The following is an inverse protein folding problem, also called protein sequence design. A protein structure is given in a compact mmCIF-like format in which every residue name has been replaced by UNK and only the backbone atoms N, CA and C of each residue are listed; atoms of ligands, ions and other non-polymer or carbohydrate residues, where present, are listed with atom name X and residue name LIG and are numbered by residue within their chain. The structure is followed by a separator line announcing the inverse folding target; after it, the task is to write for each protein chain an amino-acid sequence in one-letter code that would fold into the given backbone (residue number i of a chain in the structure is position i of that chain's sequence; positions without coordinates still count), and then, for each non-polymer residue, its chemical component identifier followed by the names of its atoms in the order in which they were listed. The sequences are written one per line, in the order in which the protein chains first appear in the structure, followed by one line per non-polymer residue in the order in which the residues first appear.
data_IF_399902347712
#
_entry.id   IF_399902347712
#
_cell.length_a   1.000
_cell.length_b   1.000
_cell.length_c   1.000
_cell.angle_alpha   90.00
_cell.angle_beta   90.00
_cell.angle_gamma   90.00
#
_symmetry.space_group_name_H-M   'P 1'
#
loop_
_entity.id
_entity.type
_entity.pdbx_description
1 polymer ?
#
# COMPACT_ATOMS: atom_id res chain seq x y z
N UNK A 1 -5.77 -15.72 2.90
CA UNK A 1 -4.94 -14.54 3.35
C UNK A 1 -5.11 -13.22 3.34
N UNK A 2 -6.30 -12.60 4.04
CA UNK A 2 -6.83 -11.55 3.71
C UNK A 2 -6.68 -10.70 5.44
N UNK A 3 -6.16 -11.58 6.16
CA UNK A 3 -6.01 -11.14 7.50
C UNK A 3 -4.96 -10.02 7.84
N UNK A 4 -4.23 -10.46 7.94
CA UNK A 4 -2.59 -9.33 7.82
C UNK A 4 -2.85 -8.10 7.80
N UNK A 5 -3.44 -8.16 6.03
CA UNK A 5 -3.71 -6.78 5.95
C UNK A 5 -4.48 -5.53 6.21
N UNK A 6 -5.14 -6.66 6.73
CA UNK A 6 -6.47 -5.56 7.69
C UNK A 6 -6.40 -5.34 9.00
N UNK A 7 -5.06 -5.76 9.65
CA UNK A 7 -4.57 -5.55 10.54
C UNK A 7 -3.72 -4.25 10.65
N UNK A 8 -2.89 -4.06 9.36
CA UNK A 8 -2.06 -3.18 8.86
C UNK A 8 -2.47 -1.78 8.61
N UNK A 9 -4.44 -1.95 8.93
CA UNK A 9 -4.38 -0.40 8.50
C UNK A 9 -4.54 0.73 9.49
N UNK A 10 -4.00 1.60 8.77
CA UNK A 10 -3.07 2.77 9.80
C UNK A 10 -1.99 2.54 10.13
N UNK A 11 -0.83 1.66 10.05
CA UNK A 11 0.42 1.47 9.72
C UNK A 11 1.03 1.63 8.51
N UNK A 12 2.14 1.95 8.75
CA UNK A 12 2.83 2.25 7.32
C UNK A 12 3.62 0.98 7.14
N UNK A 13 4.10 0.72 5.87
CA UNK A 13 4.29 -0.01 5.16
C UNK A 13 4.86 -0.17 3.50
N UNK A 14 6.17 -0.74 3.87
CA UNK A 14 6.81 -0.55 2.53
C UNK A 14 6.15 -1.33 1.19
N UNK A 15 5.53 -0.89 0.16
CA UNK A 15 4.84 -1.70 -1.21
C UNK A 15 5.59 -1.81 -2.13
N UNK A 16 5.73 -3.20 -2.80
CA UNK A 16 6.15 -3.21 -4.14
C UNK A 16 4.87 -3.83 -4.70
N UNK A 17 4.68 -2.86 -6.01
CA UNK A 17 3.82 -3.22 -7.08
C UNK A 17 4.95 -4.18 -8.10
N UNK A 18 3.39 -4.98 -8.66
CA UNK A 18 4.28 -5.64 -9.72
C UNK A 18 4.72 -5.01 -11.22
N UNK A 19 3.75 -3.80 -11.55
CA UNK A 19 4.15 -3.22 -12.60
C UNK A 19 5.65 -2.07 -12.57
N UNK A 20 5.73 -1.83 -11.02
CA UNK A 20 6.95 -0.87 -11.34
C UNK A 20 7.97 -2.06 -10.34
N UNK A 21 8.73 -2.14 -11.52
CA UNK A 21 10.16 -3.02 -11.63
C UNK A 21 11.37 -2.07 -10.40
N UNK A 22 10.90 -3.13 -9.52
CA UNK A 22 11.64 -2.87 -8.93
C UNK A 22 12.65 -1.62 -7.42
N UNK A 23 11.32 -1.14 -7.22
CA UNK A 23 11.06 0.39 -6.19
C UNK A 23 9.91 -0.43 -5.59
N UNK A 24 10.36 -0.53 -4.08
CA UNK A 24 9.58 -0.54 -2.80
C UNK A 24 8.91 0.88 -2.16
N UNK A 25 8.02 1.65 -2.30
CA UNK A 25 7.72 2.58 -1.23
C UNK A 25 7.11 2.52 -0.23
N UNK A 26 7.34 3.58 0.77
CA UNK A 26 6.25 3.47 2.01
C UNK A 26 5.32 4.15 1.99
N UNK A 27 4.41 3.57 2.18
CA UNK A 27 2.61 4.29 2.21
C UNK A 27 2.40 3.62 3.51
N UNK A 28 1.52 4.62 3.68
CA UNK A 28 0.23 4.34 4.63
C UNK A 28 -1.14 3.23 4.22
N UNK A 29 -1.33 2.74 5.04
CA UNK A 29 -2.60 1.44 4.47
C UNK A 29 -3.73 2.33 5.06
N UNK A 30 -4.50 2.64 4.56
CA UNK A 30 -5.95 3.67 5.08
C UNK A 30 -6.92 2.77 5.15
N UNK A 31 -6.97 1.51 4.36
CA UNK A 31 -8.32 0.55 4.28
C UNK A 31 -8.16 -0.83 3.48
N UNK A 32 -8.19 -1.67 3.64
CA UNK A 32 -8.03 -2.97 3.03
C UNK A 32 -9.69 -3.37 3.10
N UNK A 33 -10.23 -3.70 1.58
CA UNK A 33 -11.32 -4.70 0.99
C UNK A 33 -10.69 -5.76 0.91
N UNK A 34 -11.90 -6.86 0.59
CA UNK A 34 -11.16 -8.04 -0.22
C UNK A 34 -10.44 -8.35 -1.54
N UNK A 35 -10.20 -7.18 -2.65
CA UNK A 35 -9.70 -7.16 -3.43
C UNK A 35 -9.13 -5.75 -3.61
N UNK A 36 -9.20 -4.49 -2.94
CA UNK A 36 -8.41 -3.50 -2.80
C UNK A 36 -7.55 -2.75 -1.84
N UNK A 37 -6.70 -2.23 -1.98
CA UNK A 37 -5.78 -1.66 -0.78
C UNK A 37 -6.00 -0.06 -1.02
N UNK A 38 -6.37 0.59 -0.41
CA UNK A 38 -6.37 2.14 -0.11
C UNK A 38 -5.07 2.19 0.92
N UNK A 39 -4.29 2.91 -0.17
CA UNK A 39 -2.79 3.96 0.36
C UNK A 39 -2.47 5.14 0.01
N UNK A 40 -2.38 5.62 1.15
CA UNK A 40 -1.43 6.80 0.77
C UNK A 40 0.38 7.09 0.97
N UNK A 41 0.46 8.27 0.66
CA UNK A 41 2.12 8.30 0.69
C UNK A 41 1.96 10.18 0.58
N UNK A 42 2.57 10.88 1.45
CA UNK A 42 3.16 12.19 1.93
C UNK A 42 4.34 12.06 0.58
N UNK A 43 3.83 13.12 -0.44
CA UNK A 43 4.86 14.15 -1.36
C UNK A 43 6.01 14.91 -0.55
N UNK A 44 7.17 15.21 -1.48
CA UNK A 44 8.40 16.09 -1.09
C UNK A 44 7.45 17.09 -0.87
N UNK A 45 6.71 17.68 -1.98
CA UNK A 45 5.66 19.19 -1.67
C UNK A 45 4.86 18.79 -0.81
N UNK A 46 5.01 17.75 0.59
CA UNK A 46 3.54 18.15 1.11
C UNK A 46 2.42 17.67 0.72
N UNK A 47 2.34 17.41 -0.01
CA UNK A 47 0.58 16.85 -0.87
C UNK A 47 0.46 15.58 -0.56
N UNK A 48 -0.12 15.15 -0.09
CA UNK A 48 -0.92 13.81 0.08
C UNK A 48 -1.63 12.94 -1.02
N UNK A 49 -1.11 12.02 -1.53
CA UNK A 49 -1.01 10.85 -2.72
C UNK A 49 -2.02 9.85 -2.51
N UNK A 50 -3.23 9.76 -2.36
CA UNK A 50 -3.98 8.90 -1.84
C UNK A 50 -4.54 7.81 -3.18
N UNK A 51 -3.71 6.64 -3.26
CA UNK A 51 -3.78 5.50 -4.42
C UNK A 51 -4.88 4.24 -3.87
N UNK A 52 -5.83 3.96 -5.08
CA UNK A 52 -6.52 2.33 -5.01
C UNK A 52 -5.80 1.08 -5.54
N UNK A 53 -5.54 0.22 -4.31
CA UNK A 53 -4.67 -0.47 -5.80
C UNK A 53 -4.95 -2.05 -5.35
N UNK A 54 -5.32 -2.99 -6.56
CA UNK A 54 -5.41 -3.93 -6.00
C UNK A 54 -4.78 -4.88 -5.07
N UNK A 55 -4.90 -5.61 -4.27
CA UNK A 55 -4.58 -6.72 -3.57
C UNK A 55 -2.99 -7.45 -4.88
N UNK A 56 -3.72 -7.99 -5.84
CA UNK A 56 -3.55 -8.80 -6.76
C UNK A 56 -1.85 -8.00 -7.69
N UNK A 57 -2.03 -6.51 -7.57
CA UNK A 57 -1.09 -5.92 -8.24
C UNK A 57 0.04 -5.93 -6.85
N UNK A 58 -0.22 -6.19 -5.34
CA UNK A 58 1.20 -6.15 -4.67
C UNK A 58 1.70 -7.30 -4.60
N UNK A 59 2.96 -7.34 -5.01
CA UNK A 59 3.87 -8.29 -4.79
C UNK A 59 4.70 -8.77 -3.23
N UNK A 60 5.19 -7.71 -2.26
CA UNK A 60 6.02 -7.73 -1.47
C UNK A 60 5.51 -6.79 -0.52
N UNK A 61 5.03 -7.03 0.40
CA UNK A 61 4.81 -6.11 1.96
C UNK A 61 5.26 -6.13 2.98
N UNK A 62 6.25 -5.07 3.70
CA UNK A 62 7.16 -4.74 5.14
C UNK A 62 6.86 -3.83 5.44
N UNK A 63 6.66 -4.61 6.73
CA UNK A 63 6.78 -3.66 8.30
C UNK A 63 7.64 -3.52 9.14
#
# INVERSE_FOLDING_TARGET
MSVLLKELVGSKAKIRFDEEFSIAYEYTILAVDEEWVKISRELANGELETKLVRVDNIVDLSF
#
